data_IF_548845221838
#
_entry.id   IF_548845221838
#
_cell.length_a   1.000
_cell.length_b   1.000
_cell.length_c   1.000
_cell.angle_alpha   90.00
_cell.angle_beta   90.00
_cell.angle_gamma   90.00
#
_symmetry.space_group_name_H-M   'P 1'
#
loop_
_entity.id
_entity.type
_entity.pdbx_description
1 polymer ?
#
# COMPACT_ATOMS: atom_id res chain seq x y z
N UNK A 1 -16.01 -19.95 29.05
CA UNK A 1 -15.91 -21.29 28.70
C UNK A 1 -16.57 -21.30 27.11
N UNK A 2 -17.83 -20.86 27.02
CA UNK A 2 -18.66 -21.16 25.45
C UNK A 2 -18.32 -19.53 24.75
N UNK A 3 -17.79 -18.79 25.69
CA UNK A 3 -17.08 -17.35 24.71
C UNK A 3 -15.66 -17.63 24.44
N UNK A 4 -14.96 -18.03 25.32
CA UNK A 4 -13.34 -18.37 24.70
C UNK A 4 -13.49 -19.04 24.02
N UNK A 5 -13.62 -20.22 24.01
CA UNK A 5 -13.89 -20.96 22.87
C UNK A 5 -14.63 -20.55 21.50
N UNK A 6 -15.43 -19.78 21.34
CA UNK A 6 -15.52 -19.06 20.48
C UNK A 6 -15.11 -18.21 19.43
N UNK A 7 -14.17 -17.85 20.45
CA UNK A 7 -13.25 -16.18 20.23
C UNK A 7 -12.05 -16.97 19.66
N UNK A 8 -11.83 -18.36 20.14
CA UNK A 8 -10.40 -19.07 19.89
C UNK A 8 -10.93 -19.60 18.52
N UNK A 9 -12.37 -20.15 17.79
CA UNK A 9 -12.58 -20.60 16.44
C UNK A 9 -12.56 -19.34 15.55
N UNK A 10 -13.08 -18.22 16.05
CA UNK A 10 -12.94 -17.24 15.48
C UNK A 10 -11.76 -16.90 14.60
N UNK A 11 -10.75 -16.77 16.17
CA UNK A 11 -9.26 -16.14 15.56
C UNK A 11 -8.50 -17.58 14.55
N UNK A 12 -8.85 -18.81 15.05
CA UNK A 12 -8.77 -19.97 14.06
C UNK A 12 -9.44 -19.79 12.30
N UNK A 13 -10.25 -19.36 11.92
CA UNK A 13 -11.10 -19.13 10.99
C UNK A 13 -10.56 -18.14 10.22
N UNK A 14 -10.19 -16.97 10.68
CA UNK A 14 -9.63 -15.82 10.40
C UNK A 14 -8.17 -16.00 10.06
N UNK A 15 -7.53 -16.18 10.85
CA UNK A 15 -6.04 -17.15 10.25
C UNK A 15 -6.41 -18.10 9.14
N UNK A 16 -6.98 -18.74 8.87
CA UNK A 16 -7.09 -19.90 7.59
C UNK A 16 -7.50 -19.42 6.66
N UNK A 17 -8.59 -18.25 6.95
CA UNK A 17 -8.68 -17.20 5.52
C UNK A 17 -8.07 -16.40 4.89
N UNK A 18 -6.84 -15.79 5.81
CA UNK A 18 -5.67 -14.86 5.88
C UNK A 18 -4.63 -16.14 5.03
N UNK A 19 -4.33 -17.04 5.32
CA UNK A 19 -3.74 -18.17 4.55
C UNK A 19 -4.44 -18.51 3.33
N UNK A 20 -5.49 -18.78 3.03
CA UNK A 20 -6.41 -19.02 2.28
C UNK A 20 -6.03 -17.88 0.72
N UNK A 21 -6.27 -16.73 1.33
CA UNK A 21 -6.48 -15.05 0.61
C UNK A 21 -4.93 -15.14 0.19
N UNK A 22 -3.85 -15.28 1.08
CA UNK A 22 -2.32 -14.85 0.69
C UNK A 22 -2.04 -16.11 -0.42
N UNK A 23 -2.47 -16.91 -0.38
CA UNK A 23 -2.05 -17.91 -1.05
C UNK A 23 -2.43 -18.17 -2.43
N UNK A 24 -3.67 -17.60 -2.55
CA UNK A 24 -4.28 -17.20 -4.01
C UNK A 24 -3.09 -16.08 -4.77
N UNK A 25 -3.48 -14.86 -3.88
CA UNK A 25 -2.28 -13.36 -4.42
C UNK A 25 -1.03 -13.66 -4.76
N UNK A 26 -0.37 -14.51 -4.02
CA UNK A 26 1.25 -15.39 -4.11
C UNK A 26 1.23 -16.01 -5.59
N UNK A 27 -0.31 -16.81 -6.03
CA UNK A 27 -0.09 -17.61 -7.05
C UNK A 27 -0.38 -16.78 -8.15
N UNK A 28 -0.94 -15.87 -8.37
CA UNK A 28 -1.22 -15.14 -9.64
C UNK A 28 0.12 -14.19 -9.83
N UNK A 29 1.29 -13.95 -9.10
CA UNK A 29 2.47 -13.09 -9.48
C UNK A 29 3.38 -14.06 -10.22
N UNK A 30 3.19 -15.27 -9.54
CA UNK A 30 4.39 -16.52 -9.45
C UNK A 30 3.76 -16.99 -11.02
N UNK A 31 2.37 -17.30 -11.65
CA UNK A 31 2.30 -17.43 -12.32
C UNK A 31 2.41 -16.79 -13.97
N UNK A 32 2.65 -15.45 -13.37
CA UNK A 32 2.92 -14.86 -14.22
C UNK A 32 4.20 -14.83 -14.96
N UNK A 33 5.35 -14.77 -13.49
CA UNK A 33 6.69 -15.07 -13.36
C UNK A 33 7.45 -16.77 -14.32
N UNK A 34 6.80 -17.58 -14.23
CA UNK A 34 6.90 -18.68 -14.73
C UNK A 34 6.30 -18.11 -16.26
N UNK A 35 5.21 -17.88 -16.72
CA UNK A 35 4.39 -18.52 -17.82
C UNK A 35 5.32 -17.00 -18.59
N UNK A 36 5.51 -15.99 -18.48
CA UNK A 36 6.39 -15.54 -19.26
C UNK A 36 8.18 -15.28 -19.21
N UNK A 37 8.30 -16.09 -18.26
CA UNK A 37 10.00 -16.40 -18.46
C UNK A 37 10.04 -17.66 -19.74
N UNK A 38 9.03 -18.75 -19.63
CA UNK A 38 8.81 -19.49 -20.20
C UNK A 38 9.06 -19.24 -21.67
N UNK A 39 7.71 -18.24 -22.28
CA UNK A 39 8.10 -17.25 -23.28
C UNK A 39 8.75 -16.67 -23.61
N UNK A 40 9.59 -15.96 -22.85
CA UNK A 40 11.08 -15.08 -22.70
C UNK A 40 12.46 -16.09 -23.33
N UNK A 41 12.18 -17.86 -23.33
CA UNK A 41 12.98 -18.67 -22.97
C UNK A 41 12.78 -19.23 -25.07
N UNK A 42 11.71 -18.78 -25.59
CA UNK A 42 11.40 -18.63 -27.24
C UNK A 42 12.63 -18.41 -27.78
N UNK A 43 12.98 -19.18 -28.91
CA UNK A 43 14.26 -18.64 -30.00
C UNK A 43 13.46 -17.82 -30.91
N UNK A 44 12.15 -17.54 -31.29
CA UNK A 44 11.85 -17.00 -32.36
C UNK A 44 10.74 -15.65 -31.70
N UNK A 45 11.03 -15.44 -30.83
CA UNK A 45 10.79 -13.61 -30.02
C UNK A 45 10.78 -12.78 -30.48
N UNK A 46 9.87 -11.85 -31.46
CA UNK A 46 10.12 -10.18 -31.90
C UNK A 46 10.64 -9.47 -30.62
N UNK A 47 12.06 -8.34 -30.79
CA UNK A 47 12.45 -7.62 -30.15
C UNK A 47 11.12 -6.74 -29.11
N UNK A 48 10.22 -6.28 -29.72
CA UNK A 48 9.26 -5.42 -29.09
C UNK A 48 8.63 -6.39 -27.50
N UNK A 49 7.98 -7.82 -28.85
CA UNK A 49 7.44 -8.57 -27.55
C UNK A 49 8.38 -9.33 -26.28
N UNK A 50 9.49 -9.76 -26.68
CA UNK A 50 10.98 -9.46 -25.81
C UNK A 50 10.99 -8.34 -24.53
N UNK A 51 10.94 -7.34 -25.21
CA UNK A 51 10.99 -6.14 -23.83
C UNK A 51 9.61 -6.11 -23.38
N UNK A 52 8.87 -6.34 -24.41
CA UNK A 52 7.10 -6.62 -22.89
C UNK A 52 7.09 -7.24 -21.68
N UNK A 53 7.32 -8.71 -22.54
CA UNK A 53 7.61 -9.77 -21.96
C UNK A 53 8.44 -9.50 -20.61
N UNK A 54 9.52 -8.90 -20.53
CA UNK A 54 10.92 -8.54 -19.67
C UNK A 54 10.89 -7.75 -18.87
N UNK A 55 9.53 -6.68 -18.97
CA UNK A 55 8.58 -5.57 -18.12
C UNK A 55 7.73 -6.64 -17.21
N UNK A 56 6.91 -7.45 -17.96
CA UNK A 56 5.83 -8.36 -17.07
C UNK A 56 6.42 -9.11 -16.05
N UNK A 57 7.37 -9.69 -16.45
CA UNK A 57 8.16 -10.65 -15.33
C UNK A 57 9.07 -9.85 -14.45
N UNK A 58 9.66 -8.63 -14.34
CA UNK A 58 9.77 -7.15 -13.81
C UNK A 58 8.77 -6.83 -12.73
N UNK A 59 7.74 -6.78 -13.06
CA UNK A 59 6.45 -5.94 -12.45
C UNK A 59 5.88 -7.04 -12.10
N UNK A 60 5.67 -8.42 -12.23
CA UNK A 60 5.36 -9.85 -11.42
C UNK A 60 5.88 -10.01 -10.51
N UNK A 61 7.30 -10.09 -10.52
CA UNK A 61 8.64 -10.41 -9.42
C UNK A 61 8.61 -9.11 -8.04
N UNK A 62 8.63 -7.44 -8.66
CA UNK A 62 7.87 -6.69 -7.83
C UNK A 62 6.90 -7.10 -6.74
N UNK A 63 6.06 -7.19 -7.42
CA UNK A 63 4.52 -7.86 -7.05
C UNK A 63 4.42 -8.87 -6.12
N UNK A 64 4.70 -9.57 -6.36
CA UNK A 64 5.29 -10.81 -4.89
C UNK A 64 6.21 -10.48 -3.88
N UNK A 65 7.54 -9.79 -4.11
CA UNK A 65 7.83 -8.86 -3.12
C UNK A 65 7.11 -8.21 -2.31
N UNK A 66 6.51 -7.04 -2.86
CA UNK A 66 5.37 -6.58 -1.49
C UNK A 66 4.35 -7.24 -1.01
N UNK A 67 3.73 -8.65 -1.81
CA UNK A 67 2.90 -9.28 -1.11
C UNK A 67 3.94 -10.06 0.26
N UNK A 68 4.90 -10.63 0.03
CA UNK A 68 5.91 -11.22 0.82
C UNK A 68 6.63 -9.92 2.06
N UNK A 69 6.82 -9.04 1.64
CA UNK A 69 7.08 -8.20 2.49
C UNK A 69 5.82 -7.77 3.51
N UNK A 70 4.42 -7.59 2.92
CA UNK A 70 3.48 -7.24 4.25
C UNK A 70 2.84 -8.49 4.52
N UNK A 71 2.86 -9.64 4.55
CA UNK A 71 2.72 -10.71 4.93
C UNK A 71 4.07 -10.46 6.27
N UNK A 72 5.21 -10.49 6.04
CA UNK A 72 6.68 -10.25 7.36
C UNK A 72 5.80 -9.32 8.04
N UNK A 73 5.99 -8.35 7.82
CA UNK A 73 5.32 -6.92 8.19
C UNK A 73 4.36 -7.47 9.32
N UNK A 74 3.36 -7.85 8.72
CA UNK A 74 2.00 -8.00 9.80
C UNK A 74 2.45 -9.38 10.87
N UNK A 75 3.10 -10.37 10.18
CA UNK A 75 3.96 -11.35 10.97
C UNK A 75 4.50 -10.55 12.28
N UNK A 76 5.03 -9.47 11.66
CA UNK A 76 5.86 -8.81 12.99
C UNK A 76 4.88 -8.05 14.00
N UNK A 77 3.76 -7.24 13.18
CA UNK A 77 2.82 -6.58 14.54
C UNK A 77 2.10 -7.98 15.13
N UNK A 78 1.15 -8.73 14.37
CA UNK A 78 1.16 -10.15 15.69
C UNK A 78 1.62 -10.10 16.79
N UNK A 79 3.01 -10.53 16.60
CA UNK A 79 3.78 -11.29 17.43
C UNK A 79 4.46 -9.43 18.27
N UNK A 80 3.92 -8.80 18.25
CA UNK A 80 4.09 -7.14 18.98
C UNK A 80 5.98 -7.01 18.91
N UNK A 81 6.64 -7.56 17.83
CA UNK A 81 7.79 -7.25 17.50
C UNK A 81 7.76 -6.19 16.58
N UNK A 82 7.14 -5.47 16.02
CA UNK A 82 7.44 -3.96 15.25
C UNK A 82 7.80 -3.20 16.30
N UNK A 83 9.23 -3.22 16.06
CA UNK A 83 10.18 -1.79 17.11
C UNK A 83 10.11 -0.35 16.17
N UNK A 84 8.94 0.39 16.57
CA UNK A 84 9.27 2.17 16.11
C UNK A 84 10.44 2.61 16.55
N UNK A 85 11.41 3.31 15.11
CA UNK A 85 12.25 4.04 15.14
C UNK A 85 11.89 5.58 14.95
N UNK A 86 11.14 6.26 16.43
CA UNK A 86 11.15 7.41 16.51
C UNK A 86 12.18 8.52 16.22
N UNK A 87 11.93 9.31 15.16
CA UNK A 87 13.24 10.74 15.02
C UNK A 87 12.15 11.70 14.89
N UNK A 88 12.51 12.82 14.74
CA UNK A 88 12.22 14.05 14.42
C UNK A 88 12.26 13.50 12.12
N UNK A 89 10.91 14.42 12.41
CA UNK A 89 10.96 14.09 11.17
C UNK A 89 10.14 15.72 10.11
N UNK A 90 10.37 15.84 8.87
CA UNK A 90 9.64 16.77 8.11
C UNK A 90 8.19 16.30 7.53
N UNK A 91 7.05 15.96 7.99
CA UNK A 91 5.83 16.03 7.60
C UNK A 91 5.42 16.61 6.02
N UNK A 92 6.29 17.66 5.62
CA UNK A 92 5.72 18.08 4.47
C UNK A 92 6.77 17.15 3.71
N UNK A 93 7.92 17.52 3.66
CA UNK A 93 8.84 16.37 2.73
C UNK A 93 8.77 15.25 2.39
N UNK A 94 8.20 14.30 3.56
CA UNK A 94 8.32 13.17 3.61
C UNK A 94 6.44 12.72 2.66
N UNK A 95 5.39 13.69 3.32
CA UNK A 95 4.35 13.54 1.90
C UNK A 95 4.87 13.88 0.68
N UNK A 96 5.59 15.08 0.00
CA UNK A 96 6.06 15.29 -1.14
C UNK A 96 6.93 14.22 -1.76
N UNK A 97 7.56 13.80 -0.89
CA UNK A 97 8.40 12.29 -1.54
C UNK A 97 7.89 11.08 -1.81
N UNK A 98 6.69 11.18 -0.97
CA UNK A 98 5.62 10.15 -1.57
C UNK A 98 4.61 10.11 -2.39
N UNK A 99 4.49 11.61 -3.02
CA UNK A 99 3.98 12.03 -4.31
C UNK A 99 4.77 11.77 -5.27
N UNK A 100 5.67 12.21 -5.22
CA UNK A 100 6.91 12.05 -6.24
C UNK A 100 6.87 10.50 -7.22
N UNK A 101 6.88 10.12 -5.84
CA UNK A 101 6.76 8.47 -6.26
C UNK A 101 5.66 7.59 -7.13
N UNK A 102 4.59 8.28 -6.92
CA UNK A 102 3.00 8.09 -7.23
C UNK A 102 2.89 8.66 -8.44
N UNK A 103 3.38 9.74 -8.54
CA UNK A 103 2.95 10.85 -9.96
C UNK A 103 3.28 10.10 -10.78
N UNK A 104 3.91 9.15 -11.24
CA UNK A 104 4.22 8.42 -12.97
C UNK A 104 2.84 8.05 -13.05
N UNK A 105 2.18 6.99 -12.28
CA UNK A 105 1.61 5.92 -12.30
C UNK A 105 0.00 6.89 -12.50
N UNK A 106 -0.32 7.92 -11.63
CA UNK A 106 -1.05 8.73 -11.68
C UNK A 106 -1.25 9.42 -12.99
N UNK A 107 -0.15 10.08 -13.49
CA UNK A 107 -0.10 10.61 -15.03
C UNK A 107 -0.12 10.04 -16.03
N UNK A 108 0.23 8.46 -15.88
CA UNK A 108 -0.33 7.18 -16.83
C UNK A 108 -1.85 7.39 -17.07
N UNK A 109 -2.53 7.57 -15.78
CA UNK A 109 -3.60 6.95 -16.18
C UNK A 109 -4.70 8.29 -16.59
N UNK A 110 -4.27 9.63 -16.55
CA UNK A 110 -4.76 11.10 -16.53
C UNK A 110 -5.42 11.40 -15.47
N UNK A 111 -4.90 11.58 -14.28
CA UNK A 111 -5.82 11.31 -12.96
C UNK A 111 -4.65 12.88 -12.25
N UNK A 112 -5.65 13.42 -12.31
CA UNK A 112 -5.32 14.82 -11.46
C UNK A 112 -4.69 14.53 -9.75
N UNK A 113 -3.25 15.09 -9.80
CA UNK A 113 -2.93 14.87 -8.00
C UNK A 113 -2.45 16.15 -7.68
N UNK A 114 -2.81 16.20 -6.15
CA UNK A 114 -2.87 17.51 -5.30
C UNK A 114 -2.51 17.15 -3.98
N UNK A 115 -2.11 18.07 -3.41
CA UNK A 115 -0.87 18.66 -2.14
C UNK A 115 -1.92 19.52 -1.53
N UNK A 116 -2.56 19.55 -0.04
CA UNK A 116 -2.64 20.72 0.31
C UNK A 116 -1.66 20.49 2.29
N UNK A 117 -1.52 21.29 2.51
CA UNK A 117 -0.60 21.52 3.58
C UNK A 117 -1.27 23.06 4.49
N UNK A 118 -2.35 22.45 5.37
CA UNK A 118 -2.54 23.37 6.38
C UNK A 118 -1.85 23.83 7.23
N UNK A 119 -2.06 25.53 7.94
CA UNK A 119 -1.21 25.93 8.26
C UNK A 119 -1.04 25.98 10.07
N UNK A 120 0.44 25.70 10.05
CA UNK A 120 0.51 24.74 11.39
C UNK A 120 0.79 23.07 11.34
N UNK A 121 0.67 23.13 9.81
CA UNK A 121 0.88 21.30 9.53
C UNK A 121 2.81 21.41 9.16
N UNK A 122 3.73 22.16 8.51
CA UNK A 122 4.61 22.47 8.45
C UNK A 122 5.49 21.89 9.41
N UNK A 123 5.05 21.57 11.35
CA UNK A 123 5.88 21.84 11.94
C UNK A 123 6.53 20.25 11.75
N UNK A 124 7.94 20.17 12.54
CA UNK A 124 8.61 18.23 13.05
C UNK A 124 8.03 18.04 13.59
N UNK A 125 7.85 16.62 13.58
CA UNK A 125 6.79 15.63 14.37
C UNK A 125 8.10 14.82 14.61
N UNK A 126 7.91 13.86 16.44
CA UNK A 126 8.66 12.70 16.51
C UNK A 126 8.01 11.68 15.86
N UNK A 127 8.04 10.77 14.44
CA UNK A 127 7.74 9.74 14.09
C UNK A 127 8.52 8.71 13.49
N UNK A 128 8.46 7.41 12.85
CA UNK A 128 8.96 6.57 12.42
C UNK A 128 8.91 7.00 10.92
N UNK A 129 9.95 8.07 10.19
CA UNK A 129 9.89 7.83 8.93
C UNK A 129 9.16 6.80 7.88
N UNK A 130 10.07 5.99 7.98
CA UNK A 130 9.60 4.26 7.30
C UNK A 130 8.57 4.04 7.16
N UNK A 131 7.92 3.99 8.51
CA UNK A 131 6.57 3.39 9.00
C UNK A 131 5.14 4.53 8.15
N UNK A 132 5.68 5.85 8.46
CA UNK A 132 5.10 6.54 8.00
C UNK A 132 4.90 7.16 6.58
N UNK A 133 6.43 6.58 5.82
CA UNK A 133 6.42 6.30 4.56
C UNK A 133 5.58 5.19 4.02
N UNK A 134 5.30 4.05 4.27
CA UNK A 134 5.14 2.72 3.84
C UNK A 134 3.29 3.31 4.00
N UNK A 135 2.94 3.99 5.23
CA UNK A 135 1.86 3.75 5.34
C UNK A 135 0.92 4.97 3.91
N UNK A 136 1.75 5.88 4.30
CA UNK A 136 1.10 6.62 3.09
C UNK A 136 1.19 6.32 1.32
N UNK A 137 2.40 5.43 1.11
CA UNK A 137 2.47 4.84 -0.40
C UNK A 137 1.35 3.99 -0.54
N UNK A 138 1.06 3.30 0.42
CA UNK A 138 0.08 2.27 0.65
C UNK A 138 -1.40 2.51 0.41
N UNK A 139 -1.58 4.14 1.10
CA UNK A 139 -2.98 4.31 0.70
C UNK A 139 -2.69 4.90 -0.71
N UNK A 140 -1.78 5.68 -1.29
CA UNK A 140 -1.79 6.62 -2.36
C UNK A 140 -2.09 5.63 -3.66
N UNK A 141 -1.11 4.52 -3.52
CA UNK A 141 -0.98 3.31 -4.36
C UNK A 141 -2.53 2.98 -4.42
N UNK A 142 -3.21 2.49 -3.62
CA UNK A 142 -4.50 2.30 -3.63
C UNK A 142 -5.61 3.46 -4.24
N UNK A 143 -5.17 4.66 -3.69
CA UNK A 143 -5.84 5.83 -4.60
C UNK A 143 -5.70 5.53 -5.96
N UNK A 144 -4.29 5.80 -6.50
CA UNK A 144 -3.97 5.36 -8.03
C UNK A 144 -4.68 4.73 -8.67
N UNK A 145 -4.68 3.03 -7.81
CA UNK A 145 -5.23 1.92 -8.66
C UNK A 145 -6.56 1.61 -9.01
N UNK A 146 -7.10 2.41 -7.97
CA UNK A 146 -8.80 1.86 -8.23
C UNK A 146 -9.66 3.54 -8.39
N UNK A 147 -8.73 4.39 -8.70
CA UNK A 147 -9.51 5.92 -9.40
C UNK A 147 -9.10 5.74 -11.02
N UNK A 148 -10.53 5.52 -11.69
CA UNK A 148 -10.62 5.33 -13.19
C UNK A 148 -10.43 7.11 -13.69
N UNK A 149 -10.98 8.32 -13.13
CA UNK A 149 -10.92 9.16 -13.68
C UNK A 149 -11.10 10.73 -12.22
N UNK A 150 -10.55 11.68 -12.86
CA UNK A 150 -10.67 12.43 -11.78
C UNK A 150 -9.34 12.92 -11.24
N UNK A 151 -9.14 12.62 -10.06
CA UNK A 151 -7.83 12.76 -8.82
C UNK A 151 -7.93 12.07 -7.37
N UNK A 152 -6.64 12.02 -7.64
CA UNK A 152 -6.10 12.10 -5.54
C UNK A 152 -5.40 13.17 -5.25
N UNK A 153 -5.99 13.35 -3.69
CA UNK A 153 -5.53 14.33 -2.98
C UNK A 153 -4.73 14.03 -1.80
N UNK A 154 -3.93 14.68 -1.64
CA UNK A 154 -2.87 14.42 0.03
C UNK A 154 -3.37 15.29 0.99
N UNK A 155 -3.51 15.86 1.73
CA UNK A 155 -4.12 16.74 2.94
C UNK A 155 -3.13 16.42 4.39
N UNK A 156 -2.56 18.09 4.63
CA UNK A 156 -1.80 17.44 6.48
C UNK A 156 -2.43 18.35 6.95
N UNK A 157 -3.11 18.49 8.32
CA UNK A 157 -3.51 19.11 8.84
C UNK A 157 -3.41 18.86 9.99
N UNK A 158 -2.87 20.47 11.18
CA UNK A 158 -2.98 20.24 12.56
C UNK A 158 -4.39 19.55 13.33
N UNK A 159 -4.09 18.76 14.08
CA UNK A 159 -5.01 17.94 15.32
C UNK A 159 -5.13 18.30 16.46
N UNK A 160 -6.13 17.71 17.26
CA UNK A 160 -6.04 17.30 18.76
C UNK A 160 -5.68 18.92 19.41
N UNK A 161 -5.84 18.73 20.62
CA UNK A 161 -5.64 19.95 21.89
C UNK A 161 -4.19 20.35 21.95
N UNK A 162 -3.96 21.75 22.04
CA UNK A 162 -2.96 21.99 22.75
C UNK A 162 -1.70 21.53 23.05
N UNK A 163 -2.35 20.81 23.93
CA UNK A 163 -1.23 20.05 25.04
C UNK A 163 -1.32 18.57 24.55
N UNK A 164 -1.88 18.58 23.56
CA UNK A 164 -1.60 17.02 22.90
C UNK A 164 -1.83 17.45 21.04
N UNK A 165 -1.02 17.92 20.55
CA UNK A 165 -1.05 18.60 19.16
C UNK A 165 -0.51 16.86 18.43
N UNK A 166 -1.32 17.03 17.37
CA UNK A 166 -1.60 15.46 16.52
C UNK A 166 -1.68 16.10 15.18
N UNK A 167 -1.03 14.92 14.23
CA UNK A 167 -0.67 16.05 12.62
C UNK A 167 -2.07 14.79 11.94
N UNK A 168 -2.92 14.89 11.36
CA UNK A 168 -4.05 14.22 9.98
C UNK A 168 -3.33 14.16 8.57
N UNK A 169 -2.78 13.24 8.73
CA UNK A 169 -2.58 12.59 7.36
C UNK A 169 -3.88 12.35 6.14
N UNK A 170 -4.35 13.05 5.36
CA UNK A 170 -5.43 12.33 4.60
C UNK A 170 -5.17 12.09 2.84
N UNK A 171 -5.73 11.01 2.82
CA UNK A 171 -5.57 10.33 1.23
C UNK A 171 -6.94 10.43 0.75
N UNK A 172 -7.43 11.27 -0.35
CA UNK A 172 -8.68 11.31 -0.88
C UNK A 172 -8.53 11.05 -2.38
N UNK A 173 -9.62 10.03 -2.63
CA UNK A 173 -9.71 9.97 -3.88
C UNK A 173 -10.73 9.79 -4.65
N UNK A 174 -11.29 10.23 -5.78
CA UNK A 174 -12.80 10.00 -6.67
C UNK A 174 -12.93 8.97 -7.28
N UNK A 175 -12.11 7.62 -6.78
CA UNK A 175 -12.69 6.27 -7.61
C UNK A 175 -14.26 5.95 -7.14
N UNK A 176 -14.26 4.62 -7.46
CA UNK A 176 -14.90 3.71 -6.97
C UNK A 176 -16.05 3.70 -5.71
N UNK A 177 -15.03 4.18 -4.83
CA UNK A 177 -15.21 3.82 -3.25
C UNK A 177 -15.18 2.07 -2.94
N UNK A 178 -15.29 1.96 -1.85
CA UNK A 178 -15.48 1.07 -1.02
C UNK A 178 -16.80 0.42 -0.61
N UNK A 179 -17.46 -0.83 -0.92
CA UNK A 179 -18.45 -1.28 -0.94
C UNK A 179 -18.68 -1.23 0.47
N UNK A 180 -20.43 -1.16 1.29
CA UNK A 180 -20.64 -1.28 2.43
C UNK A 180 -19.81 -2.13 2.92
N UNK A 181 -20.57 -3.53 2.56
CA UNK A 181 -19.60 -4.71 3.08
C UNK A 181 -18.85 -5.40 2.86
N UNK A 182 -17.49 -4.49 2.18
CA UNK A 182 -16.23 -4.46 2.52
C UNK A 182 -15.57 -3.01 3.72
N UNK A 183 -16.29 -2.38 3.92
CA UNK A 183 -16.01 -1.87 4.93
C UNK A 183 -16.03 -2.30 6.17
N UNK A 184 -16.60 -3.43 6.22
CA UNK A 184 -16.56 -4.07 7.93
C UNK A 184 -15.85 -4.57 8.13
N UNK A 185 -15.07 -4.82 6.85
CA UNK A 185 -13.70 -6.01 7.19
C UNK A 185 -12.09 -5.40 6.80
N UNK A 186 -12.08 -4.10 6.97
CA UNK A 186 -10.70 -3.11 7.06
C UNK A 186 -10.97 -2.97 8.00
#
# INVERSE_FOLDING_TARGET
LREAKAEAEAANRAKSDFLAAMSHELRTPLNGLVGFSEMLARDDLPPERRAAYRDFVRDAARSLLTIVDDILDLSRVEAGKLDLHAGEIDPVRLVESCVAMVRPQAQAKGLAMTTRVADGAERRIASDANRLRQVLLNLLNNAVKFTGAGGVSVTLEPTGPPDAPALRFSVSDTGMGVAAEARQRL
#
